data_IF_912459271138
#
_entry.id   IF_912459271138
#
_cell.length_a   1.000
_cell.length_b   1.000
_cell.length_c   1.000
_cell.angle_alpha   90.00
_cell.angle_beta   90.00
_cell.angle_gamma   90.00
#
_symmetry.space_group_name_H-M   'P 1'
#
loop_
_entity.id
_entity.type
_entity.pdbx_description
1 polymer ?
#
# COMPACT_ATOMS: atom_id res chain seq x y z
N UNK A 1 -15.11 -1.98 20.03
CA UNK A 1 -14.94 -2.56 18.48
C UNK A 1 -15.63 -3.44 18.19
N UNK A 2 -16.57 -3.41 17.24
CA UNK A 2 -17.36 -4.16 16.63
C UNK A 2 -16.67 -4.76 15.25
N UNK A 3 -16.47 -5.90 14.82
CA UNK A 3 -15.82 -6.04 13.63
C UNK A 3 -16.41 -7.25 13.19
N UNK A 4 -16.04 -7.18 11.33
CA UNK A 4 -17.04 -7.29 10.42
C UNK A 4 -15.95 -8.28 9.59
N UNK A 5 -16.39 -9.26 8.77
CA UNK A 5 -15.49 -10.24 7.74
C UNK A 5 -16.25 -10.25 6.62
N UNK A 6 -15.60 -9.87 5.80
CA UNK A 6 -16.25 -10.57 4.38
C UNK A 6 -16.59 -11.05 3.80
N UNK A 7 -17.61 -12.02 3.86
CA UNK A 7 -17.71 -13.77 3.43
C UNK A 7 -17.09 -14.34 2.51
N UNK A 8 -16.28 -15.67 2.74
CA UNK A 8 -15.37 -15.99 1.26
C UNK A 8 -16.14 -15.89 -0.04
N UNK A 9 -17.45 -16.01 0.15
CA UNK A 9 -17.98 -16.38 -1.35
C UNK A 9 -17.87 -15.18 -2.07
N UNK A 10 -17.73 -13.78 -1.31
CA UNK A 10 -17.17 -12.56 -2.06
C UNK A 10 -15.95 -12.74 -3.08
N UNK A 11 -15.16 -13.57 -2.52
CA UNK A 11 -13.71 -13.76 -3.34
C UNK A 11 -13.77 -14.88 -4.41
N UNK A 12 -14.87 -15.91 -4.63
CA UNK A 12 -14.95 -16.80 -5.33
C UNK A 12 -14.84 -16.47 -6.71
N UNK A 13 -14.31 -16.87 -7.38
CA UNK A 13 -13.79 -17.16 -8.82
C UNK A 13 -12.87 -15.67 -8.93
N UNK A 14 -12.44 -14.95 -8.33
CA UNK A 14 -11.82 -13.41 -8.89
C UNK A 14 -10.45 -13.76 -10.23
N UNK A 15 -11.17 -13.05 -11.11
CA UNK A 15 -10.08 -13.12 -12.29
C UNK A 15 -8.63 -12.91 -11.92
N UNK A 16 -7.72 -13.78 -12.13
CA UNK A 16 -6.40 -13.58 -12.34
C UNK A 16 -6.35 -13.83 -10.66
N UNK A 17 -6.41 -14.17 -9.92
CA UNK A 17 -6.56 -14.16 -8.49
C UNK A 17 -6.54 -15.43 -7.99
N UNK A 18 -5.34 -16.53 -8.17
CA UNK A 18 -5.78 -18.18 -7.77
C UNK A 18 -5.20 -18.35 -6.35
N UNK A 19 -4.36 -17.20 -5.35
CA UNK A 19 -3.91 -17.08 -4.40
C UNK A 19 -4.35 -18.28 -2.66
N UNK A 20 -4.02 -18.91 -2.55
CA UNK A 20 -4.26 -18.73 -1.20
C UNK A 20 -4.39 -18.17 -0.43
N UNK A 21 -5.69 -17.85 0.96
CA UNK A 21 -5.73 -17.17 2.05
C UNK A 21 -4.72 -17.53 3.23
N UNK A 22 -3.79 -16.32 3.25
CA UNK A 22 -3.14 -16.26 4.89
C UNK A 22 -3.87 -15.56 5.81
N UNK A 23 -3.44 -15.74 7.00
CA UNK A 23 -3.92 -14.92 7.70
C UNK A 23 -2.71 -14.93 9.34
N UNK A 24 -2.79 -13.70 10.16
CA UNK A 24 -1.74 -13.38 11.26
C UNK A 24 -2.67 -12.64 12.05
N UNK A 25 -2.37 -12.35 13.18
CA UNK A 25 -3.05 -11.53 14.14
C UNK A 25 -2.27 -10.57 14.29
N UNK A 26 -3.19 -9.41 14.39
CA UNK A 26 -2.32 -8.16 14.71
C UNK A 26 -2.43 -7.28 15.47
N UNK A 27 -1.92 -6.63 16.22
CA UNK A 27 -2.23 -5.67 17.25
C UNK A 27 -1.75 -4.24 17.30
N UNK A 28 -2.81 -2.99 17.82
CA UNK A 28 -2.14 -1.96 17.39
C UNK A 28 -2.57 -1.34 18.87
N UNK A 29 -1.57 -0.76 19.52
CA UNK A 29 -1.73 -0.39 21.20
C UNK A 29 -2.34 -1.16 21.95
N UNK A 30 -3.33 -1.14 22.68
CA UNK A 30 -4.22 -2.00 23.24
C UNK A 30 -5.48 -2.22 23.39
N UNK A 31 -5.62 -2.36 21.91
CA UNK A 31 -6.78 -2.76 21.08
C UNK A 31 -6.57 -4.48 21.09
N UNK A 32 -7.79 -4.82 20.77
CA UNK A 32 -7.76 -6.28 20.91
C UNK A 32 -7.36 -6.90 19.26
N UNK A 33 -6.29 -8.05 19.49
CA UNK A 33 -6.14 -8.54 18.28
C UNK A 33 -7.03 -8.43 17.34
N UNK A 34 -6.67 -8.47 16.29
CA UNK A 34 -7.35 -8.25 14.79
C UNK A 34 -6.79 -9.43 14.12
N UNK A 35 -7.21 -10.07 12.88
CA UNK A 35 -7.10 -11.08 12.18
C UNK A 35 -6.63 -10.06 10.45
N UNK A 36 -5.45 -10.12 10.10
CA UNK A 36 -4.67 -9.53 9.19
C UNK A 36 -4.93 -10.62 7.72
N UNK A 37 -5.60 -10.64 6.83
CA UNK A 37 -5.14 -11.80 5.49
C UNK A 37 -3.92 -10.84 4.49
N UNK A 38 -3.36 -11.85 4.27
CA UNK A 38 -1.95 -11.98 3.35
C UNK A 38 -2.10 -12.73 2.20
N UNK A 39 -1.21 -12.86 1.51
CA UNK A 39 -0.51 -13.61 0.36
C UNK A 39 1.05 -14.11 0.50
N UNK A 40 1.19 -14.89 0.53
CA UNK A 40 2.53 -15.29 0.87
C UNK A 40 3.17 -16.62 -0.54
N UNK A 41 3.36 -16.13 -1.17
CA UNK A 41 3.44 -16.82 -2.63
C UNK A 41 5.24 -16.99 -3.03
N UNK A 42 5.43 -18.36 -3.73
CA UNK A 42 6.99 -18.25 -4.12
C UNK A 42 7.45 -19.07 -3.30
N UNK A 43 9.32 -18.90 -3.19
CA UNK A 43 9.91 -20.01 -2.49
C UNK A 43 9.99 -19.23 -1.09
N UNK A 44 9.82 -19.88 0.52
CA UNK A 44 9.98 -19.19 1.84
C UNK A 44 10.96 -19.26 2.00
N UNK A 45 11.87 -19.73 1.70
CA UNK A 45 13.16 -19.23 2.22
C UNK A 45 13.63 -18.62 0.90
N UNK A 46 13.16 -17.90 0.23
CA UNK A 46 13.11 -16.83 -0.89
C UNK A 46 13.33 -15.29 -0.41
N UNK A 47 14.30 -14.33 -0.80
CA UNK A 47 13.96 -12.90 -0.46
C UNK A 47 12.64 -12.57 -0.43
N UNK A 48 12.34 -11.88 1.18
CA UNK A 48 10.51 -11.48 1.38
C UNK A 48 10.77 -9.94 0.58
N UNK A 49 9.39 -9.90 -0.22
CA UNK A 49 9.49 -8.66 -1.08
C UNK A 49 7.87 -8.76 -0.94
N UNK A 50 7.38 -7.57 -0.07
CA UNK A 50 6.45 -6.87 0.87
C UNK A 50 5.73 -6.24 0.04
N UNK A 51 4.22 -6.10 -0.61
CA UNK A 51 3.68 -5.29 -1.42
C UNK A 51 2.78 -4.62 -1.32
N UNK A 52 2.57 -3.61 -0.63
CA UNK A 52 2.12 -2.77 0.16
C UNK A 52 1.05 -1.73 -0.61
N UNK A 53 -0.58 -2.48 -0.66
CA UNK A 53 -1.74 -1.37 -1.20
C UNK A 53 -1.81 -0.31 -0.35
N UNK A 54 -2.73 0.47 -0.82
CA UNK A 54 -3.44 1.77 -0.59
C UNK A 54 -4.86 1.43 -0.82
N UNK A 55 -6.05 3.06 -0.60
CA UNK A 55 -7.26 3.02 -0.23
C UNK A 55 -7.29 3.58 -1.73
N UNK A 56 -8.84 2.78 -2.11
CA UNK A 56 -9.59 1.35 -1.74
C UNK A 56 -9.25 0.00 -2.55
N UNK A 57 -7.98 -0.17 -2.52
CA UNK A 57 -7.06 -0.99 -3.41
C UNK A 57 -7.11 -2.49 -2.13
N UNK A 58 -6.81 -3.65 -2.41
CA UNK A 58 -5.85 -4.65 -1.28
C UNK A 58 -5.13 -5.51 -2.36
N UNK A 59 -4.73 -6.52 -1.52
CA UNK A 59 -3.84 -7.47 -2.48
C UNK A 59 -4.09 -7.84 -3.54
N UNK A 60 -5.78 -7.70 -4.20
CA UNK A 60 -5.65 -7.94 -5.64
C UNK A 60 -4.96 -6.98 -6.62
N UNK A 61 -4.75 -5.89 -6.24
CA UNK A 61 -3.79 -5.09 -6.89
C UNK A 61 -2.64 -5.50 -7.48
N UNK A 62 -1.72 -6.29 -7.02
CA UNK A 62 -0.83 -7.11 -7.44
C UNK A 62 -0.46 -8.08 -7.84
N UNK A 63 -2.02 -8.83 -8.43
CA UNK A 63 -1.77 -10.06 -8.59
C UNK A 63 -1.29 -10.98 -9.95
N UNK A 64 -0.51 -9.22 -10.85
CA UNK A 64 0.09 -9.42 -12.10
C UNK A 64 1.52 -9.37 -11.10
N UNK A 65 1.55 -9.13 -10.56
CA UNK A 65 3.23 -8.80 -9.97
C UNK A 65 3.74 -9.69 -9.00
N UNK A 66 2.86 -10.59 -8.54
CA UNK A 66 2.80 -11.57 -7.49
C UNK A 66 3.74 -12.76 -8.54
N UNK A 67 2.96 -13.34 -9.55
CA UNK A 67 3.82 -14.22 -10.33
C UNK A 67 5.12 -14.72 -10.99
N UNK A 68 5.18 -13.67 -11.28
CA UNK A 68 7.02 -12.89 -12.02
C UNK A 68 7.58 -12.88 -10.88
N UNK A 69 7.50 -12.12 -9.42
CA UNK A 69 8.28 -11.90 -8.84
C UNK A 69 8.66 -13.63 -8.01
N UNK A 70 7.63 -14.40 -7.81
CA UNK A 70 7.70 -15.98 -7.48
C UNK A 70 8.66 -16.86 -8.15
N UNK A 71 8.43 -16.57 -9.54
CA UNK A 71 8.81 -17.37 -10.33
C UNK A 71 10.91 -17.16 -10.40
N UNK A 72 11.03 -15.94 -9.90
CA UNK A 72 12.45 -15.23 -10.16
C UNK A 72 13.16 -16.15 -8.92
N UNK A 73 12.03 -16.56 -7.78
CA UNK A 73 12.71 -17.31 -6.61
C UNK A 73 12.60 -16.21 -5.49
N UNK A 74 11.66 -15.47 -5.26
CA UNK A 74 11.57 -14.84 -4.26
C UNK A 74 10.19 -15.31 -3.36
N UNK A 75 10.22 -14.82 -1.74
CA UNK A 75 8.98 -15.19 -1.13
C UNK A 75 8.34 -13.63 -1.18
N UNK A 76 7.28 -13.34 -1.96
CA UNK A 76 6.10 -12.66 -2.27
C UNK A 76 5.03 -12.40 -1.22
N UNK A 77 4.98 -11.22 -0.58
CA UNK A 77 3.96 -11.30 1.11
C UNK A 77 2.91 -10.07 0.33
N UNK A 78 2.15 -10.24 0.35
CA UNK A 78 0.89 -9.01 -0.25
C UNK A 78 0.00 -9.00 0.60
N UNK A 79 -0.07 -7.97 2.20
CA UNK A 79 -1.04 -7.47 2.83
C UNK A 79 -2.26 -7.10 2.92
N UNK A 80 -3.41 -7.47 2.97
CA UNK A 80 -4.47 -6.88 3.03
C UNK A 80 -4.43 -5.48 4.47
N UNK A 81 -4.58 -4.48 4.15
CA UNK A 81 -4.80 -3.55 5.41
C UNK A 81 -6.48 -3.99 5.82
N UNK A 82 -5.87 -3.69 7.40
CA UNK A 82 -7.41 -3.53 8.22
C UNK A 82 -8.05 -2.93 7.28
N UNK A 83 -9.80 -3.23 7.04
CA UNK A 83 -10.35 -2.33 6.59
C UNK A 83 -11.04 -2.38 5.21
N UNK A 84 -10.27 -3.42 4.83
CA UNK A 84 -9.64 -4.35 3.11
C UNK A 84 -9.53 -5.27 2.90
N UNK A 85 -9.93 -5.93 1.82
CA UNK A 85 -9.59 -7.06 1.35
C UNK A 85 -10.72 -8.29 2.38
N UNK A 86 -9.80 -9.23 2.70
CA UNK A 86 -9.94 -10.40 3.07
C UNK A 86 -9.45 -9.94 4.70
N UNK A 87 -8.95 -8.97 5.21
CA UNK A 87 -8.87 -8.69 6.68
C UNK A 87 -9.79 -8.33 7.19
N UNK A 88 -10.22 -7.97 8.72
CA UNK A 88 -11.19 -8.02 9.53
C UNK A 88 -11.16 -6.02 9.34
N UNK A 89 -12.63 -5.96 9.78
CA UNK A 89 -12.96 -5.04 8.74
C UNK A 89 -13.50 -3.92 10.53
N UNK A 90 -12.97 -3.40 10.97
CA UNK A 90 -14.01 -2.52 12.45
C UNK A 90 -14.96 -1.85 12.06
N UNK A 91 -16.21 -2.14 12.46
CA UNK A 91 -17.36 -1.24 12.10
C UNK A 91 -17.62 0.29 11.82
N UNK A 92 -16.75 1.05 12.81
CA UNK A 92 -16.79 2.62 12.67
C UNK A 92 -15.61 3.01 12.41
N UNK A 93 -15.45 4.06 11.39
CA UNK A 93 -14.80 4.70 10.84
C UNK A 93 -13.79 5.44 11.91
N UNK A 94 -14.32 5.75 13.26
CA UNK A 94 -13.39 6.23 14.31
C UNK A 94 -12.26 5.34 15.05
N UNK A 95 -12.72 3.82 14.70
CA UNK A 95 -11.72 2.92 15.27
C UNK A 95 -10.66 2.71 13.66
N UNK A 96 -10.28 3.48 12.99
CA UNK A 96 -8.98 3.53 12.15
C UNK A 96 -8.52 5.15 12.45
N UNK A 97 -7.03 4.89 12.58
CA UNK A 97 -6.38 6.01 13.01
C UNK A 97 -4.86 5.80 11.89
N UNK A 98 -4.33 6.83 11.54
CA UNK A 98 -2.73 6.39 10.50
C UNK A 98 -2.05 5.48 11.77
N UNK A 99 -1.82 6.32 12.95
CA UNK A 99 -1.02 5.59 13.98
C UNK A 99 -1.34 3.73 13.98
N UNK A 100 -2.35 3.45 14.18
CA UNK A 100 -3.20 1.80 14.06
C UNK A 100 -3.08 1.80 12.74
N UNK A 101 -3.22 1.53 11.76
CA UNK A 101 -2.59 1.32 10.34
C UNK A 101 -1.22 1.40 10.05
N UNK A 102 -0.38 2.30 10.99
CA UNK A 102 1.50 1.93 11.10
C UNK A 102 1.58 0.42 11.79
N UNK A 103 1.11 0.45 13.52
CA UNK A 103 1.29 -0.37 14.18
C UNK A 103 0.86 -1.76 13.72
N UNK A 104 -0.67 -1.78 12.78
CA UNK A 104 -0.87 -3.21 12.91
C UNK A 104 0.15 -3.63 11.80
N UNK A 105 0.47 -2.65 10.66
CA UNK A 105 1.66 -3.62 9.42
C UNK A 105 3.11 -3.74 9.94
N UNK A 106 3.57 -2.71 11.33
CA UNK A 106 4.65 -3.36 12.26
C UNK A 106 4.57 -4.46 12.81
N UNK A 107 3.15 -4.35 13.50
CA UNK A 107 2.59 -5.86 14.30
C UNK A 107 3.02 -7.33 13.04
N UNK A 108 2.36 -7.15 12.22
CA UNK A 108 2.15 -8.22 11.21
C UNK A 108 3.65 -8.46 10.30
N UNK A 109 4.30 -7.56 10.47
CA UNK A 109 6.20 -8.20 10.04
C UNK A 109 6.10 -8.67 10.94
N UNK A 110 6.46 -8.17 12.09
CA UNK A 110 6.66 -8.67 13.86
C UNK A 110 6.68 -10.48 13.65
N UNK A 111 5.11 -10.91 13.59
CA UNK A 111 4.37 -12.00 13.73
C UNK A 111 5.15 -12.59 12.46
N UNK A 112 5.54 -12.17 11.76
CA UNK A 112 6.50 -13.16 10.57
C UNK A 112 7.35 -13.37 10.58
N UNK A 113 8.33 -12.28 11.64
CA UNK A 113 9.74 -11.86 11.81
C UNK A 113 10.39 -12.43 10.55
N UNK A 114 9.75 -11.17 9.50
CA UNK A 114 10.30 -10.47 8.30
C UNK A 114 11.44 -9.87 8.76
N UNK A 115 12.50 -9.95 7.81
CA UNK A 115 13.92 -9.75 8.19
C UNK A 115 14.37 -9.11 6.45
N UNK A 116 15.28 -8.51 6.06
CA UNK A 116 15.61 -8.24 4.88
C UNK A 116 14.83 -8.08 3.96
N UNK A 117 13.83 -7.16 3.90
CA UNK A 117 12.41 -7.13 3.24
C UNK A 117 12.76 -6.11 2.03
N UNK A 118 12.76 -6.24 1.09
CA UNK A 118 12.37 -5.46 -0.07
C UNK A 118 10.46 -5.12 -0.03
N UNK A 119 10.47 -3.76 0.61
CA UNK A 119 9.38 -3.19 0.47
C UNK A 119 8.89 -2.29 -0.31
N UNK A 120 7.91 -2.87 -1.66
CA UNK A 120 7.30 -1.86 -2.47
C UNK A 120 5.90 -1.30 -1.91
N UNK A 121 5.33 -0.39 -1.90
CA UNK A 121 4.24 0.34 -1.58
C UNK A 121 3.97 1.52 -2.14
N UNK A 122 2.55 1.38 -2.67
CA UNK A 122 2.15 2.37 -3.40
C UNK A 122 0.54 3.37 -2.65
N UNK A 123 0.52 4.52 -3.26
CA UNK A 123 -0.76 5.39 -2.37
C UNK A 123 -0.52 5.12 -0.83
N UNK A 124 -1.47 5.10 -0.25
CA UNK A 124 -1.69 5.28 1.20
C UNK A 124 -0.80 3.90 1.55
N UNK A 125 -0.47 2.72 0.75
CA UNK A 125 0.68 1.72 1.42
C UNK A 125 2.31 2.62 1.38
N UNK A 126 2.34 3.71 0.90
CA UNK A 126 3.38 4.51 0.51
C UNK A 126 3.42 5.26 2.48
N UNK A 127 2.27 5.97 2.25
CA UNK A 127 2.28 6.71 3.63
C UNK A 127 2.19 6.17 4.50
N UNK A 128 2.05 4.42 5.09
CA UNK A 128 2.24 3.69 5.91
C UNK A 128 3.67 2.95 5.70
N UNK A 129 4.41 2.69 5.22
CA UNK A 129 5.03 1.58 4.50
C UNK A 129 6.48 2.54 4.56
N UNK A 130 5.99 3.92 4.33
CA UNK A 130 7.56 5.07 4.53
C UNK A 130 7.60 4.89 6.28
N UNK A 131 6.72 5.22 6.85
CA UNK A 131 6.73 4.74 8.24
C UNK A 131 7.05 3.92 9.22
N UNK A 132 6.79 2.61 8.40
CA UNK A 132 7.43 1.43 8.71
C UNK A 132 9.00 1.47 8.53
N UNK A 133 9.15 1.59 7.21
CA UNK A 133 10.43 1.77 7.11
C UNK A 133 11.49 2.66 7.75
N UNK A 134 11.23 3.62 8.21
CA UNK A 134 11.89 4.60 9.12
C UNK A 134 12.14 4.02 10.32
N UNK A 135 10.74 3.79 10.88
CA UNK A 135 10.68 2.74 12.11
C UNK A 135 11.50 1.23 12.51
N UNK A 136 11.41 0.70 11.53
CA UNK A 136 11.74 -0.46 11.30
C UNK A 136 13.10 -0.33 10.73
N UNK A 137 13.69 -0.09 9.97
CA UNK A 137 14.98 0.25 8.67
C UNK A 137 15.73 -0.68 9.35
N UNK A 138 16.26 -1.90 10.53
CA UNK A 138 16.66 -2.75 10.78
C UNK A 138 15.82 -4.13 9.81
N UNK A 139 14.86 -4.29 9.69
CA UNK A 139 14.50 -4.94 9.12
C UNK A 139 14.26 -4.75 7.78
N UNK A 140 14.33 -3.71 6.93
CA UNK A 140 14.52 -3.41 5.20
C UNK A 140 15.66 -3.42 4.96
N UNK A 141 15.83 -4.11 3.84
CA UNK A 141 16.77 -4.38 2.64
C UNK A 141 16.97 -3.22 1.56
N UNK A 142 15.57 -3.39 1.30
CA UNK A 142 15.11 -2.11 0.25
C UNK A 142 14.25 -1.57 0.62
N UNK A 143 13.89 -0.21 -0.35
CA UNK A 143 12.56 0.14 -0.62
C UNK A 143 12.46 0.54 -1.68
N UNK A 144 10.86 0.64 -2.27
CA UNK A 144 10.46 0.61 -3.78
C UNK A 144 9.28 1.45 -3.29
N UNK A 145 9.11 2.70 -3.87
CA UNK A 145 7.73 3.60 -4.09
C UNK A 145 7.30 3.35 -5.11
N UNK A 146 6.16 3.41 -5.62
CA UNK A 146 5.11 3.44 -6.32
C UNK A 146 3.97 4.76 -6.41
N UNK A 147 4.04 5.17 -7.03
CA UNK A 147 3.15 6.56 -6.86
C UNK A 147 2.65 6.42 -5.29
N UNK A 148 3.64 7.42 -4.66
CA UNK A 148 3.59 7.36 -3.15
C UNK A 148 4.33 8.28 -2.76
N UNK A 149 3.79 8.58 -1.63
CA UNK A 149 4.53 9.82 -0.71
C UNK A 149 4.25 9.67 0.86
N UNK A 150 5.33 10.13 1.68
CA UNK A 150 5.45 10.51 3.10
C UNK A 150 5.09 12.34 3.36
N UNK A 151 3.88 12.38 3.37
CA UNK A 151 3.33 13.64 3.92
C UNK A 151 3.83 13.69 5.42
N UNK A 152 4.20 15.40 5.39
CA UNK A 152 4.40 16.07 6.72
C UNK A 152 3.83 17.49 6.63
N UNK A 153 3.29 17.45 6.27
CA UNK A 153 2.18 18.38 6.02
C UNK A 153 3.33 19.96 6.14
N UNK A 154 4.51 19.72 5.68
CA UNK A 154 5.86 20.95 5.21
C UNK A 154 5.17 21.62 3.82
N UNK A 155 4.40 21.15 3.31
CA UNK A 155 3.78 21.49 1.67
C UNK A 155 2.65 21.64 1.91
N UNK A 156 1.83 22.41 1.10
CA UNK A 156 0.20 22.65 1.09
C UNK A 156 0.30 21.51 0.16
N UNK A 157 -1.53 20.62 0.13
CA UNK A 157 -1.46 20.08 -0.89
C UNK A 157 -2.09 20.63 -1.84
N UNK A 158 -1.51 20.46 -3.09
CA UNK A 158 -2.55 20.79 -4.47
C UNK A 158 -3.79 21.10 -4.08
N UNK A 159 -4.66 22.28 -4.51
CA UNK A 159 -6.02 22.34 -4.84
C UNK A 159 -6.76 21.41 -4.90
N UNK A 160 -6.62 20.40 -5.92
CA UNK A 160 -7.30 19.76 -6.60
C UNK A 160 -7.38 18.60 -5.69
N UNK A 161 -6.45 18.36 -5.25
CA UNK A 161 -6.30 17.05 -3.85
C UNK A 161 -6.97 17.61 -3.20
N UNK A 162 -6.88 18.81 -2.43
CA UNK A 162 -7.90 19.00 -1.22
C UNK A 162 -8.93 18.79 -1.64
N UNK A 163 -9.78 19.58 -2.86
CA UNK A 163 -11.15 19.44 -3.41
C UNK A 163 -11.49 17.96 -3.07
N UNK A 164 -10.71 17.30 -3.76
CA UNK A 164 -11.54 15.70 -3.62
C UNK A 164 -11.10 14.99 -2.58
N UNK A 165 -10.18 15.53 -1.63
CA UNK A 165 -10.28 15.07 -0.13
C UNK A 165 -11.74 15.37 0.67
N UNK A 166 -12.05 16.99 0.55
CA UNK A 166 -13.56 17.78 0.74
C UNK A 166 -14.14 16.69 0.75
N UNK A 167 -14.30 16.52 -0.66
CA UNK A 167 -15.70 15.43 -1.45
C UNK A 167 -15.76 14.13 -0.77
N UNK A 168 -14.75 13.57 -0.69
CA UNK A 168 -14.57 12.03 -0.92
C UNK A 168 -14.67 12.06 1.21
N UNK A 169 -14.34 12.51 1.94
CA UNK A 169 -15.00 12.24 3.25
C UNK A 169 -16.61 12.43 3.72
N UNK A 170 -17.49 13.17 2.65
CA UNK A 170 -18.95 13.12 3.01
C UNK A 170 -19.49 12.05 1.78
N UNK A 171 -18.68 11.05 1.27
CA UNK A 171 -19.02 10.17 0.31
C UNK A 171 -19.82 9.19 1.50
N UNK A 172 -21.15 8.73 0.94
CA UNK A 172 -21.41 7.51 2.17
C UNK A 172 -21.56 5.86 1.54
N UNK A 173 -20.78 6.28 0.24
CA UNK A 173 -20.30 4.47 -0.28
C UNK A 173 -19.34 5.09 -1.13
N UNK A 174 -18.47 3.89 -1.03
CA UNK A 174 -17.27 4.23 -1.82
C UNK A 174 -17.09 3.38 -3.19
N UNK A 175 -17.30 3.63 -4.32
CA UNK A 175 -17.68 2.87 -5.47
C UNK A 175 -15.76 2.48 -5.85
N UNK A 176 -15.34 1.39 -5.21
CA UNK A 176 -13.78 0.99 -5.20
C UNK A 176 -13.46 0.98 -7.08
N UNK A 177 -14.30 0.27 -7.32
CA UNK A 177 -13.76 -0.15 -8.47
C UNK A 177 -14.06 0.88 -9.38
N UNK A 178 -14.70 1.49 -9.33
CA UNK A 178 -15.06 3.19 -9.90
C UNK A 178 -13.79 3.93 -9.99
N UNK A 179 -13.59 4.13 -8.59
CA UNK A 179 -12.36 5.15 -8.31
C UNK A 179 -10.66 4.71 -8.92
N UNK A 180 -10.42 3.13 -8.88
CA UNK A 180 -9.44 2.41 -9.40
C UNK A 180 -9.41 2.55 -11.22
N UNK A 181 -10.92 2.35 -11.82
CA UNK A 181 -10.93 2.90 -13.20
C UNK A 181 -10.70 4.18 -13.61
N UNK A 182 -10.48 4.93 -12.88
CA UNK A 182 -10.23 6.35 -13.13
C UNK A 182 -8.94 6.58 -12.76
N UNK A 183 -8.40 6.25 -12.49
CA UNK A 183 -6.60 6.22 -11.57
C UNK A 183 -6.24 5.23 -12.66
N UNK A 184 -6.73 4.59 -13.46
CA UNK A 184 -5.86 3.75 -14.44
C UNK A 184 -6.00 4.14 -15.96
N UNK A 185 -4.66 4.25 -16.38
CA UNK A 185 -4.96 4.74 -17.75
C UNK A 185 -5.53 3.15 -18.78
N UNK A 186 -5.38 1.90 -18.79
CA UNK A 186 -6.32 1.24 -19.06
C UNK A 186 -7.67 0.67 -18.69
N UNK A 187 -8.11 0.12 -19.44
CA UNK A 187 -9.90 0.01 -19.33
C UNK A 187 -10.03 -1.28 -18.63
N UNK A 188 -10.52 -1.21 -17.30
CA UNK A 188 -10.70 -2.32 -16.61
C UNK A 188 -11.95 -3.08 -17.39
N UNK A 189 -11.83 -4.51 -17.44
CA UNK A 189 -12.75 -5.45 -17.71
C UNK A 189 -13.57 -5.58 -16.37
N UNK A 190 -15.06 -6.46 -16.65
CA UNK A 190 -16.33 -5.80 -15.61
C UNK A 190 -15.55 -7.43 -14.78
N UNK A 191 -14.76 -8.40 -15.22
CA UNK A 191 -14.29 -9.03 -13.93
C UNK A 191 -13.06 -8.85 -13.03
N UNK A 192 -12.20 -7.49 -13.33
CA UNK A 192 -11.51 -7.06 -13.02
C UNK A 192 -12.53 -5.90 -11.69
N UNK A 193 -13.12 -5.09 -12.32
CA UNK A 193 -13.98 -4.23 -11.55
C UNK A 193 -14.71 -5.45 -10.24
N UNK A 194 -15.17 -6.26 -10.69
CA UNK A 194 -15.99 -7.09 -9.40
C UNK A 194 -14.75 -7.54 -8.64
N UNK A 195 -13.28 -8.17 -9.12
CA UNK A 195 -12.16 -7.90 -8.32
C UNK A 195 -12.25 -6.66 -7.09
N UNK A 196 -12.18 -5.85 -7.27
CA UNK A 196 -11.62 -4.80 -6.68
C UNK A 196 -13.21 -4.19 -5.67
N UNK A 197 -14.14 -4.72 -6.27
CA UNK A 197 -15.52 -4.46 -5.73
C UNK A 197 -16.29 -5.79 -4.63
N UNK A 198 -15.31 -6.96 -4.45
CA UNK A 198 -15.56 -7.79 -3.69
C UNK A 198 -15.30 -8.03 -2.28
N UNK A 199 -14.05 -6.96 -1.53
CA UNK A 199 -14.22 -6.84 -0.16
C UNK A 199 -15.53 -5.96 0.25
N UNK A 200 -16.18 -5.69 -0.55
CA UNK A 200 -17.11 -4.20 -0.15
C UNK A 200 -18.79 -4.92 -0.59
N UNK A 201 -19.09 -5.87 -0.05
CA UNK A 201 -20.66 -6.29 -0.42
C UNK A 201 -21.73 -5.34 -0.34
N UNK A 202 -21.80 -4.47 0.97
CA UNK A 202 -22.21 -3.07 1.18
C UNK A 202 -21.34 -2.20 1.63
N UNK A 203 -22.61 -1.04 2.26
CA UNK A 203 -21.73 -0.01 2.68
C UNK A 203 -21.07 -0.32 4.13
N UNK A 204 -21.89 -1.34 4.71
CA UNK A 204 -20.94 -1.67 6.13
C UNK A 204 -19.76 -1.95 6.04
N UNK A 205 -19.36 -2.64 5.13
CA UNK A 205 -17.72 -2.96 5.11
C UNK A 205 -17.07 -1.77 4.71
N UNK A 206 -17.36 -0.52 4.13
CA UNK A 206 -16.58 0.17 3.83
C UNK A 206 -16.27 1.33 4.68
N UNK A 207 -16.00 1.10 6.33
CA UNK A 207 -15.49 1.77 7.32
C UNK A 207 -14.41 2.37 7.36
N UNK A 208 -13.58 1.23 6.94
CA UNK A 208 -11.82 1.36 6.64
C UNK A 208 -11.92 2.59 5.06
N UNK A 209 -12.09 2.10 4.25
CA UNK A 209 -12.02 3.25 2.77
C UNK A 209 -12.82 4.75 3.01
N UNK A 210 -13.86 5.06 4.03
CA UNK A 210 -14.08 5.76 4.05
C UNK A 210 -13.73 6.68 5.29
N UNK A 211 -12.49 6.42 6.02
CA UNK A 211 -11.86 6.61 7.22
C UNK A 211 -10.66 7.42 6.32
N UNK A 212 -10.25 6.37 5.63
CA UNK A 212 -8.71 6.96 4.82
C UNK A 212 -8.71 8.41 4.73
N UNK A 213 -9.85 9.27 3.73
CA UNK A 213 -9.47 10.76 3.34
C UNK A 213 -9.72 11.57 4.44
N UNK A 214 -9.88 11.19 6.16
CA UNK A 214 -10.31 11.62 6.79
C UNK A 214 -8.74 11.49 7.65
N UNK A 215 -7.83 10.72 7.26
CA UNK A 215 -6.60 10.30 8.00
C UNK A 215 -5.48 11.10 6.82
N UNK A 216 -5.50 11.98 6.41
CA UNK A 216 -4.24 12.48 5.41
C UNK A 216 -4.36 13.78 5.79
N UNK A 217 -2.40 13.60 6.49
CA UNK A 217 -1.67 13.93 7.14
C UNK A 217 -1.58 15.85 6.18
N UNK A 218 -3.13 16.85 6.13
CA UNK A 218 -3.16 17.95 5.11
C UNK A 218 -2.91 19.07 5.34
N UNK A 219 -2.73 18.98 7.27
CA UNK A 219 -2.53 20.30 8.23
C UNK A 219 -1.59 19.82 8.92
N UNK A 220 -0.41 20.67 9.70
CA UNK A 220 0.23 20.55 10.94
C UNK A 220 -0.42 20.18 12.18
N UNK A 221 -1.67 20.43 12.14
CA UNK A 221 -2.54 20.17 13.51
C UNK A 221 -3.24 18.55 13.26
N UNK A 222 -2.71 17.77 12.65
CA UNK A 222 -2.74 16.31 11.99
C UNK A 222 -2.12 15.56 13.03
N UNK A 223 -2.35 14.93 13.74
CA UNK A 223 -2.22 13.81 14.93
C UNK A 223 -1.05 12.83 14.40
N UNK A 224 -0.82 12.69 13.25
CA UNK A 224 0.16 11.96 12.08
C UNK A 224 1.52 12.95 12.06
N UNK A 225 1.75 13.96 12.01
CA UNK A 225 2.24 14.98 11.51
C UNK A 225 4.14 15.08 12.40
N UNK A 226 3.82 14.65 13.36
CA UNK A 226 4.94 14.84 14.60
C UNK A 226 5.83 14.18 14.12
N UNK A 227 4.79 12.74 14.16
CA UNK A 227 6.01 11.49 13.98
C UNK A 227 5.82 11.67 12.23
N UNK A 228 5.46 11.90 11.48
CA UNK A 228 5.64 11.75 9.94
C UNK A 228 6.94 12.55 9.98
N UNK A 229 7.20 13.86 10.45
CA UNK A 229 8.39 14.58 10.20
C UNK A 229 9.52 13.78 10.64
N UNK A 230 9.50 13.46 11.79
CA UNK A 230 10.34 12.30 12.23
C UNK A 230 10.75 10.86 11.86
N UNK A 231 9.48 10.32 10.71
CA UNK A 231 9.87 9.23 9.79
C UNK A 231 10.74 10.00 8.68
N UNK A 232 10.24 11.35 8.13
CA UNK A 232 11.48 11.98 7.52
C UNK A 232 12.77 11.92 7.22
N UNK A 233 12.92 12.48 8.96
CA UNK A 233 14.14 13.18 8.99
C UNK A 233 15.25 11.50 9.43
N UNK A 234 14.70 10.28 9.24
CA UNK A 234 15.14 9.04 9.79
C UNK A 234 15.28 8.59 8.24
N UNK A 235 14.07 8.80 7.20
CA UNK A 235 14.92 8.30 5.85
C UNK A 235 15.51 9.47 5.40
N UNK A 236 15.97 11.00 5.69
CA UNK A 236 17.00 11.57 5.05
C UNK A 236 18.30 10.93 5.55
N UNK A 237 18.64 9.69 6.20
CA UNK A 237 19.62 8.58 6.54
C UNK A 237 19.76 7.89 6.13
N UNK A 238 18.87 7.17 5.36
CA UNK A 238 18.55 5.68 5.07
C UNK A 238 19.76 5.39 3.59
N UNK A 239 20.46 4.91 3.95
CA UNK A 239 21.64 4.54 2.67
C UNK A 239 21.38 3.19 2.22
N UNK A 240 20.53 2.47 2.46
CA UNK A 240 19.56 1.30 1.69
C UNK A 240 19.35 1.42 0.41
N UNK A 241 19.15 0.89 -0.60
CA UNK A 241 18.87 1.26 -1.76
C UNK A 241 17.50 1.22 -1.40
N UNK A 242 16.99 2.47 -2.72
CA UNK A 242 15.65 3.20 -2.90
C UNK A 242 15.01 3.20 -4.71
N UNK A 243 14.27 2.69 -4.81
CA UNK A 243 13.71 2.95 -5.79
C UNK A 243 12.35 3.73 -6.17
N UNK A 244 11.80 4.76 -6.43
CA UNK A 244 11.44 5.29 -7.64
C UNK A 244 10.89 4.87 -8.50
N UNK A 245 9.47 4.67 -9.03
CA UNK A 245 8.63 4.26 -10.15
C UNK A 245 7.73 4.85 -9.57
N UNK A 246 6.97 5.80 -10.97
CA UNK A 246 6.35 6.55 -10.64
C UNK A 246 5.34 6.39 -12.01
N UNK A 247 4.02 6.53 -12.31
CA UNK A 247 3.08 6.38 -13.35
C UNK A 247 3.40 7.95 -14.13
N UNK A 248 3.25 8.10 -15.51
CA UNK A 248 3.54 9.70 -16.30
C UNK A 248 2.31 9.87 -16.35
N UNK A 249 0.70 9.11 -16.13
CA UNK A 249 -0.21 10.16 -15.87
C UNK A 249 -0.90 10.14 -14.27
N UNK A 250 0.09 9.59 -12.90
CA UNK A 250 -0.83 9.87 -11.93
C UNK A 250 -0.71 11.57 -11.64
N UNK A 251 -1.96 11.84 -11.44
CA UNK A 251 -2.50 13.04 -11.13
C UNK A 251 -2.35 13.39 -9.57
N UNK A 252 -2.34 13.14 -8.79
CA UNK A 252 -2.26 12.83 -7.06
C UNK A 252 -0.82 12.46 -7.01
N UNK A 253 0.13 11.80 -7.30
CA UNK A 253 1.58 11.87 -6.63
C UNK A 253 2.74 11.95 -7.61
N UNK A 254 2.75 11.97 -9.02
CA UNK A 254 3.01 11.74 -9.92
C UNK A 254 4.59 12.69 -10.38
N UNK A 255 4.34 13.59 -8.70
CA UNK A 255 5.51 14.88 -9.16
C UNK A 255 6.21 14.65 -7.45
N UNK A 256 6.03 13.04 -6.81
CA UNK A 256 6.46 13.03 -5.39
C UNK A 256 7.67 12.98 -5.05
N UNK A 257 7.95 11.73 -6.74
CA UNK A 257 8.78 11.15 -6.73
C UNK A 257 10.56 11.52 -6.29
N UNK A 258 10.09 13.07 -7.31
CA UNK A 258 11.76 13.76 -7.09
C UNK A 258 11.72 14.77 -5.83
N UNK A 259 11.20 14.59 -4.93
CA UNK A 259 11.17 15.17 -3.12
C UNK A 259 11.70 14.00 -2.70
N UNK A 260 11.37 13.06 -2.92
CA UNK A 260 12.03 11.36 -2.15
C UNK A 260 13.25 10.79 -2.77
N UNK A 261 13.98 11.30 -3.97
CA UNK A 261 14.89 10.98 -4.66
C UNK A 261 16.02 11.61 -4.25
N UNK A 262 15.73 12.68 -4.00
CA UNK A 262 16.62 13.91 -3.44
C UNK A 262 16.55 14.17 -1.76
N UNK A 263 15.87 13.44 -1.04
CA UNK A 263 15.62 13.31 0.35
C UNK A 263 16.97 11.81 1.15
N UNK A 264 16.49 10.99 0.23
CA UNK A 264 16.80 9.72 0.76
C UNK A 264 18.28 9.45 0.66
N UNK A 265 19.24 9.66 0.89
CA UNK A 265 20.79 9.44 0.17
C UNK A 265 20.63 7.53 -0.28
N UNK A 266 20.39 7.00 -0.12
CA UNK A 266 20.12 5.31 -0.76
C UNK A 266 19.29 5.22 -2.27
N UNK A 267 19.02 6.36 -2.62
CA UNK A 267 18.36 6.65 -4.00
C UNK A 267 19.22 7.18 -5.21
N UNK A 268 20.51 7.66 -4.50
CA UNK A 268 21.99 8.28 -5.41
C UNK A 268 22.60 6.83 -6.39
N UNK A 269 22.42 7.01 -7.18
CA UNK A 269 22.66 6.00 -8.78
C UNK A 269 21.71 4.82 -8.99
N UNK A 270 20.45 4.78 -8.46
CA UNK A 270 19.83 3.82 -8.75
C UNK A 270 18.57 4.23 -10.03
N UNK A 271 18.48 3.00 -10.74
CA UNK A 271 17.33 3.22 -11.92
C UNK A 271 15.70 4.08 -11.95
N UNK A 272 15.77 5.01 -11.48
CA UNK A 272 14.07 5.57 -11.12
C UNK A 272 13.97 5.90 -12.49
N UNK A 273 12.10 5.44 -12.52
CA UNK A 273 11.21 5.59 -13.81
C UNK A 273 10.29 6.08 -13.76
N UNK A 274 9.92 6.63 -14.78
CA UNK A 274 8.77 6.63 -14.91
C UNK A 274 8.24 6.35 -16.39
N UNK A 275 6.75 5.72 -15.96
CA UNK A 275 6.53 4.32 -16.73
C UNK A 275 4.70 4.79 -17.07
N UNK A 276 4.30 4.20 -18.20
CA UNK A 276 3.20 4.33 -18.59
C UNK A 276 1.75 4.13 -17.82
N UNK A 277 1.60 4.57 -17.15
CA UNK A 277 0.52 4.48 -15.92
C UNK A 277 0.06 5.56 -15.24
N UNK A 278 -1.24 4.97 -15.08
CA UNK A 278 -1.84 6.22 -13.55
C UNK A 278 -1.81 6.01 -12.74
N UNK A 279 -2.30 6.41 -11.88
CA UNK A 279 -2.11 6.55 -10.15
C UNK A 279 -2.02 5.05 -9.58
N UNK A 280 -2.48 3.86 -9.78
CA UNK A 280 -2.74 2.72 -9.85
C UNK A 280 -2.07 2.09 -11.03
N UNK A 281 -0.85 1.87 -10.74
CA UNK A 281 0.43 1.96 -11.28
C UNK A 281 0.75 0.43 -11.59
N UNK A 282 0.32 -0.20 -10.58
CA UNK A 282 0.62 -1.97 -10.66
C UNK A 282 -0.60 -2.56 -11.26
N UNK A 283 -1.79 -1.87 -11.45
CA UNK A 283 -2.74 -2.44 -12.15
C UNK A 283 -2.64 -2.08 -13.74
N UNK A 284 -2.03 -1.34 -13.82
CA UNK A 284 -1.46 -1.01 -15.06
C UNK A 284 -0.28 -1.70 -16.03
N UNK A 285 0.47 -2.06 -14.90
CA UNK A 285 1.82 -2.43 -16.12
C UNK A 285 2.34 -3.41 -14.42
N UNK A 286 1.86 -4.07 -13.92
CA UNK A 286 2.04 -4.94 -12.90
C UNK A 286 3.37 -6.12 -13.32
N UNK A 287 3.07 -6.46 -14.55
CA UNK A 287 4.14 -7.29 -15.52
C UNK A 287 5.51 -6.61 -15.29
N UNK A 288 5.37 -5.46 -15.63
CA UNK A 288 6.52 -4.36 -16.07
C UNK A 288 7.26 -4.32 -14.86
N UNK A 289 6.67 -3.98 -13.77
CA UNK A 289 7.22 -3.42 -12.57
C UNK A 289 7.77 -4.67 -11.49
N UNK A 290 7.52 -5.82 -11.48
CA UNK A 290 7.66 -6.95 -11.52
C UNK A 290 9.15 -7.40 -12.33
N UNK A 291 9.58 -7.07 -13.32
CA UNK A 291 10.34 -7.38 -13.51
C UNK A 291 11.64 -6.22 -13.86
N UNK A 292 11.12 -5.26 -13.71
CA UNK A 292 11.82 -3.96 -13.47
C UNK A 292 12.68 -4.30 -11.80
N UNK A 293 11.62 -4.45 -11.04
CA UNK A 293 12.25 -5.05 -9.86
C UNK A 293 13.08 -5.98 -9.44
N UNK A 294 12.99 -7.16 -10.21
CA UNK A 294 13.73 -8.39 -10.45
C UNK A 294 15.49 -8.11 -10.70
N UNK A 295 15.08 -7.37 -12.13
CA UNK A 295 16.51 -6.85 -12.56
C UNK A 295 17.14 -5.74 -11.40
N UNK A 296 17.14 -4.78 -10.78
CA UNK A 296 17.53 -4.32 -10.06
C UNK A 296 17.48 -5.01 -8.23
N UNK A 297 16.77 -5.62 -7.78
CA UNK A 297 16.81 -6.60 -6.84
C UNK A 297 18.28 -7.30 -6.78
N UNK A 298 18.26 -7.68 -8.20
CA UNK A 298 19.32 -8.70 -8.74
C UNK A 298 20.92 -7.93 -8.84
N UNK A 299 20.85 -6.28 -9.34
CA UNK A 299 22.07 -5.58 -8.30
C UNK A 299 22.51 -4.62 -7.94
N UNK A 300 21.58 -4.98 -6.73
CA UNK A 300 21.45 -4.75 -5.44
C UNK A 300 21.70 -5.64 -4.56
N UNK A 301 22.10 -6.97 -4.68
CA UNK A 301 21.91 -8.02 -3.90
C UNK A 301 23.43 -8.16 -2.92
#
# INVERSE_FOLDING_TARGET
>A
MHVLRTPDSCFARLAGYPFAPRYAKVVAGDTRPLRMHYLDEGDPAGQPVVLLHGNPTWSYLYRTMIPPLAEAGHRVLAPDLIGMGRSDKPAQPSDYTYLRHVEWVTSWIDELDLRDVTLFVQDWGSLIGLRVAAEQSHRIARLVVANGTLLTAAEPLPFAVKAGLAIARHIPYVPAAGIVAHGTVNTLSAQVRAGYNAPFPNRRYQAGTRAFPRLVPASPRNPAVPANRAAWNALGRLDKPFLAIFGTSDLIFGQAGHRLISHIPGAAGQPHARIHGGHFVPEDCGAELASRLNAWMSSTA
#
